data_IF_787673674163
#
_entry.id   IF_787673674163
#
_cell.length_a   1.000
_cell.length_b   1.000
_cell.length_c   1.000
_cell.angle_alpha   90.00
_cell.angle_beta   90.00
_cell.angle_gamma   90.00
#
_symmetry.space_group_name_H-M   'P 1'
#
loop_
_entity.id
_entity.type
_entity.pdbx_description
1 polymer ?
#
# COMPACT_ATOMS: atom_id res chain seq x y z
N UNK A 1 10.13 18.65 -4.33
CA UNK A 1 9.91 17.08 -4.47
C UNK A 1 11.49 16.87 -5.08
N UNK A 2 12.18 15.84 -5.20
CA UNK A 2 13.10 15.23 -6.05
C UNK A 2 12.82 14.37 -6.88
N UNK A 3 13.00 14.61 -7.93
CA UNK A 3 13.11 13.76 -9.03
C UNK A 3 14.58 13.45 -10.04
N UNK A 4 15.02 12.43 -10.56
CA UNK A 4 16.46 12.39 -11.33
C UNK A 4 16.86 13.51 -12.09
N UNK A 5 17.02 14.30 -11.68
CA UNK A 5 17.68 15.87 -12.48
C UNK A 5 17.72 17.01 -12.38
N UNK A 6 16.14 16.96 -11.53
CA UNK A 6 15.16 17.57 -11.30
C UNK A 6 15.02 17.87 -9.90
N UNK A 7 15.01 19.13 -8.79
CA UNK A 7 14.20 19.44 -7.67
C UNK A 7 13.20 20.84 -8.26
N UNK A 8 11.77 19.88 -8.25
CA UNK A 8 10.50 20.93 -7.66
C UNK A 8 10.79 21.59 -6.38
N UNK A 9 10.79 22.80 -6.51
CA UNK A 9 10.40 23.72 -5.13
C UNK A 9 9.05 24.67 -5.10
N UNK A 10 8.43 24.56 -4.37
CA UNK A 10 7.37 25.67 -4.49
C UNK A 10 7.20 26.27 -2.64
N UNK A 11 6.97 27.72 -2.80
CA UNK A 11 6.06 27.91 -1.33
C UNK A 11 5.32 26.83 -0.41
N UNK A 12 5.63 26.67 0.72
CA UNK A 12 4.62 26.41 1.15
C UNK A 12 3.10 26.36 1.64
N UNK A 13 3.00 27.45 1.24
CA UNK A 13 1.93 28.87 1.26
C UNK A 13 0.77 28.71 0.03
N UNK A 14 1.44 28.24 -1.33
CA UNK A 14 1.38 28.05 -2.64
C UNK A 14 0.72 26.77 -2.93
N UNK A 15 -0.60 26.61 -2.78
CA UNK A 15 -0.98 25.74 -2.50
C UNK A 15 -1.66 24.79 -4.31
N UNK A 16 -1.38 25.95 -5.45
CA UNK A 16 -1.58 25.78 -7.04
C UNK A 16 -0.03 25.23 -7.10
N UNK A 17 1.11 25.67 -6.68
CA UNK A 17 2.05 25.00 -6.89
C UNK A 17 2.70 23.76 -6.79
N UNK A 18 1.87 23.48 -4.99
CA UNK A 18 2.23 22.06 -4.47
C UNK A 18 1.77 21.14 -5.64
N UNK A 19 0.19 21.72 -5.99
CA UNK A 19 -0.50 20.68 -6.95
C UNK A 19 0.20 20.69 -8.06
N UNK A 20 0.51 21.61 -8.43
CA UNK A 20 1.72 21.60 -10.16
C UNK A 20 2.77 20.28 -9.69
N UNK A 21 3.07 20.68 -8.49
CA UNK A 21 4.37 19.86 -8.40
C UNK A 21 3.87 18.35 -8.36
N UNK A 22 2.74 17.29 -7.69
CA UNK A 22 2.70 15.96 -7.62
C UNK A 22 2.26 15.85 -9.41
N UNK A 23 1.40 16.63 -9.84
CA UNK A 23 0.62 16.50 -11.11
C UNK A 23 1.82 16.32 -12.11
N UNK A 24 3.25 16.86 -12.28
CA UNK A 24 4.44 16.73 -12.49
C UNK A 24 4.73 15.90 -12.63
N UNK A 25 4.97 15.24 -10.90
CA UNK A 25 5.51 13.63 -10.67
C UNK A 25 4.60 12.26 -11.60
N UNK A 26 3.65 12.69 -11.19
CA UNK A 26 2.38 11.69 -11.82
C UNK A 26 2.55 11.46 -13.46
N UNK A 27 2.79 12.88 -13.93
CA UNK A 27 3.34 12.70 -15.31
C UNK A 27 4.63 12.23 -16.01
N UNK A 28 5.55 12.36 -15.28
CA UNK A 28 7.02 11.93 -14.80
C UNK A 28 6.65 10.58 -15.07
N UNK A 29 6.14 10.08 -13.78
CA UNK A 29 6.18 8.40 -13.79
C UNK A 29 5.48 7.65 -14.84
N UNK A 30 4.51 8.39 -15.33
CA UNK A 30 3.84 7.69 -16.68
C UNK A 30 4.92 7.53 -18.01
N UNK A 31 5.98 8.20 -18.05
CA UNK A 31 7.14 8.89 -18.72
C UNK A 31 7.93 7.59 -18.30
N UNK A 32 7.66 6.88 -16.88
CA UNK A 32 8.93 6.15 -16.61
C UNK A 32 10.38 6.60 -16.41
N UNK A 33 9.92 7.60 -15.37
CA UNK A 33 10.72 8.63 -14.70
C UNK A 33 11.02 8.39 -13.39
N UNK A 34 11.59 8.16 -12.77
CA UNK A 34 12.15 8.20 -11.08
C UNK A 34 11.78 9.13 -10.62
N UNK A 35 10.59 9.25 -9.86
CA UNK A 35 10.27 10.18 -9.03
C UNK A 35 10.18 10.09 -7.15
N UNK A 36 10.08 11.20 -6.64
CA UNK A 36 9.67 10.71 -5.21
C UNK A 36 8.29 10.38 -4.67
N UNK A 37 7.91 9.68 -3.71
CA UNK A 37 6.72 9.09 -3.57
C UNK A 37 6.77 10.37 -2.33
N UNK A 38 7.46 10.98 -2.30
CA UNK A 38 6.96 12.09 -0.82
C UNK A 38 7.44 13.78 -0.63
N UNK A 39 6.16 14.48 -0.36
CA UNK A 39 7.16 15.98 -0.65
C UNK A 39 8.05 15.98 0.81
N UNK A 40 8.88 17.74 0.86
CA UNK A 40 9.80 17.54 1.85
C UNK A 40 9.79 19.30 2.30
N UNK A 41 9.78 19.47 2.92
CA UNK A 41 10.20 20.99 3.56
C UNK A 41 11.38 21.33 4.33
N UNK A 42 11.53 22.23 5.17
CA UNK A 42 13.28 22.52 5.65
C UNK A 42 13.01 22.99 6.77
N UNK A 43 12.80 22.65 7.82
CA UNK A 43 12.75 23.23 9.15
C UNK A 43 13.81 23.44 9.90
N UNK A 44 14.74 24.21 10.19
CA UNK A 44 16.00 24.31 10.95
C UNK A 44 17.14 23.42 10.14
N UNK A 45 17.31 23.66 8.71
CA UNK A 45 18.06 23.24 7.58
C UNK A 45 17.96 21.39 7.56
N UNK A 46 16.91 20.57 8.58
CA UNK A 46 16.17 19.59 8.12
C UNK A 46 15.62 19.12 7.55
N UNK A 47 15.62 18.42 6.31
CA UNK A 47 14.43 18.20 5.34
C UNK A 47 13.70 17.04 6.49
N UNK A 48 12.28 17.33 6.57
CA UNK A 48 11.20 17.05 6.97
C UNK A 48 10.11 16.21 6.03
N UNK A 49 9.10 15.64 6.38
CA UNK A 49 8.20 14.79 5.63
C UNK A 49 7.09 16.25 5.52
N UNK A 50 6.90 16.68 4.15
CA UNK A 50 5.79 17.73 4.21
C UNK A 50 4.02 17.19 3.87
N UNK A 51 3.16 17.25 4.73
CA UNK A 51 2.01 16.68 4.70
C UNK A 51 1.18 17.77 4.58
N UNK A 52 0.56 17.76 3.18
CA UNK A 52 -0.81 18.49 2.76
C UNK A 52 -1.75 18.76 3.56
N UNK A 53 -2.18 19.98 4.17
CA UNK A 53 -3.45 20.14 4.94
C UNK A 53 -4.77 20.12 3.98
N UNK A 54 -4.49 20.29 3.13
CA UNK A 54 -5.31 20.23 1.65
C UNK A 54 -5.65 19.04 1.36
N UNK A 55 -7.05 18.43 1.49
CA UNK A 55 -7.19 17.18 1.52
C UNK A 55 -7.47 16.39 -0.06
N UNK A 56 -7.48 17.57 -1.09
CA UNK A 56 -7.60 16.51 -2.91
C UNK A 56 -5.55 16.55 -3.23
N UNK A 57 -5.00 17.74 -2.23
CA UNK A 57 -4.05 17.11 -2.31
C UNK A 57 -3.20 16.19 -1.92
N UNK A 58 -3.61 15.74 -0.55
CA UNK A 58 -3.10 14.56 0.33
C UNK A 58 -3.38 13.32 -0.31
N UNK A 59 -4.76 13.05 -1.15
CA UNK A 59 -5.07 11.95 -2.19
C UNK A 59 -4.08 11.79 -3.50
N UNK A 60 -4.00 12.95 -4.01
CA UNK A 60 -3.32 12.40 -4.69
C UNK A 60 -1.74 12.49 -4.87
N UNK A 61 -1.49 13.12 -3.88
CA UNK A 61 0.12 12.45 -2.97
C UNK A 61 -0.07 10.93 -2.48
N UNK A 62 -0.91 10.83 -2.05
CA UNK A 62 -0.97 9.52 -1.75
C UNK A 62 -0.99 7.95 -2.44
N UNK A 63 -2.08 8.51 -4.23
CA UNK A 63 -1.89 7.91 -5.36
C UNK A 63 -0.38 7.89 -5.43
N UNK A 64 0.12 8.89 -5.78
CA UNK A 64 1.60 8.76 -6.37
C UNK A 64 2.17 8.06 -5.72
N UNK A 65 2.59 7.85 -4.00
CA UNK A 65 3.19 6.89 -3.42
C UNK A 65 2.51 5.53 -3.42
N UNK A 66 1.38 5.22 -3.44
CA UNK A 66 0.85 3.71 -4.18
C UNK A 66 1.21 3.59 -5.20
N UNK A 67 0.97 4.18 -6.55
CA UNK A 67 1.54 4.39 -7.60
C UNK A 67 3.05 3.49 -7.66
N UNK A 68 4.01 4.24 -6.99
CA UNK A 68 5.64 4.04 -6.88
C UNK A 68 5.56 2.60 -6.09
N UNK A 69 4.73 2.55 -4.75
CA UNK A 69 5.06 0.85 -3.96
C UNK A 69 4.51 -0.32 -5.12
N UNK A 70 3.30 -0.01 -6.06
CA UNK A 70 3.26 -1.21 -6.71
C UNK A 70 4.25 -1.42 -7.57
N UNK A 71 4.85 -0.34 -8.34
CA UNK A 71 6.14 -0.93 -8.84
C UNK A 71 7.05 -1.60 -8.36
N UNK A 72 7.66 -1.00 -6.84
CA UNK A 72 8.65 -1.85 -6.03
C UNK A 72 7.98 -3.42 -5.80
N UNK A 73 6.84 -3.28 -5.17
CA UNK A 73 6.33 -4.64 -5.07
C UNK A 73 6.17 -5.45 -5.96
N UNK A 74 5.91 -5.39 -7.40
CA UNK A 74 5.77 -6.01 -8.34
C UNK A 74 7.42 -6.50 -8.26
N UNK A 75 8.61 -5.33 -8.61
CA UNK A 75 9.95 -5.93 -8.88
C UNK A 75 10.36 -7.30 -7.36
N UNK A 76 9.92 -6.77 -6.74
CA UNK A 76 10.51 -7.75 -5.39
C UNK A 76 9.76 -9.11 -5.87
N UNK A 77 8.08 -9.02 -5.88
CA UNK A 77 7.47 -10.40 -6.26
C UNK A 77 7.63 -10.98 -6.92
N UNK A 78 8.31 -10.82 -8.17
CA UNK A 78 9.33 -11.65 -9.60
C UNK A 78 10.40 -12.47 -8.83
N UNK A 79 11.13 -11.35 -8.17
CA UNK A 79 12.36 -12.05 -7.57
C UNK A 79 11.99 -12.95 -6.33
N UNK A 80 11.35 -12.26 -5.50
CA UNK A 80 10.58 -13.73 -4.29
C UNK A 80 10.53 -15.09 -4.57
N UNK A 81 9.01 -15.02 -5.89
CA UNK A 81 8.89 -15.94 -6.51
C UNK A 81 9.87 -17.02 -7.32
N UNK A 82 11.12 -16.42 -8.04
CA UNK A 82 11.93 -16.72 -8.32
C UNK A 82 12.76 -17.78 -6.96
N UNK A 83 13.48 -17.12 -5.93
CA UNK A 83 13.94 -17.31 -4.91
C UNK A 83 13.33 -18.67 -4.13
N UNK A 84 11.97 -18.40 -4.21
CA UNK A 84 10.96 -19.73 -3.08
C UNK A 84 10.39 -20.96 -4.07
N UNK A 85 10.48 -20.51 -5.96
CA UNK A 85 10.63 -21.92 -6.63
C UNK A 85 11.97 -23.14 -6.73
N UNK A 86 13.14 -21.56 -6.49
CA UNK A 86 15.12 -22.37 -6.39
C UNK A 86 14.66 -23.47 -4.99
N UNK A 87 14.29 -22.55 -3.94
CA UNK A 87 14.57 -23.28 -2.45
C UNK A 87 13.20 -24.15 -2.16
N UNK A 88 12.58 -24.46 -3.18
CA UNK A 88 11.25 -24.81 -2.67
C UNK A 88 10.64 -24.93 -1.82
N UNK A 89 10.34 -23.39 -1.62
CA UNK A 89 9.63 -22.91 -0.25
C UNK A 89 8.06 -22.58 -0.60
N UNK A 90 7.39 -23.49 -0.12
CA UNK A 90 5.79 -22.94 -0.32
C UNK A 90 4.98 -21.87 0.54
N UNK A 91 5.93 -20.54 0.08
CA UNK A 91 5.63 -19.19 0.62
C UNK A 91 4.54 -18.48 -0.77
N UNK A 92 3.60 -18.35 -0.47
CA UNK A 92 2.60 -17.37 -1.29
C UNK A 92 2.66 -15.71 -0.95
N UNK A 93 3.33 -15.04 -2.27
CA UNK A 93 3.95 -13.77 -2.00
C UNK A 93 2.35 -12.91 -2.25
N UNK A 94 2.25 -12.64 -1.79
CA UNK A 94 0.57 -11.61 -2.05
C UNK A 94 0.69 -10.51 -3.01
N UNK A 95 -0.13 -10.22 -4.07
CA UNK A 95 0.15 -9.19 -4.46
C UNK A 95 -0.11 -8.30 -3.74
N UNK A 96 0.21 -6.77 -4.55
CA UNK A 96 0.01 -5.63 -3.78
C UNK A 96 -1.17 -5.42 -5.44
N UNK A 97 -1.99 -5.21 -4.84
CA UNK A 97 -2.84 -4.72 -6.00
C UNK A 97 -3.84 -3.44 -5.26
N UNK A 98 -3.48 -2.13 -6.57
CA UNK A 98 -3.84 -1.01 -6.52
C UNK A 98 -5.40 -0.89 -7.46
N UNK A 99 -6.19 -0.57 -6.35
CA UNK A 99 -7.72 0.07 -7.02
C UNK A 99 -7.64 1.31 -7.64
N UNK A 100 -8.97 1.78 -8.30
CA UNK A 100 -8.72 3.60 -8.83
C UNK A 100 -9.90 3.40 -8.57
N UNK A 101 -11.31 4.62 -7.91
CA UNK A 101 -12.44 4.62 -8.54
C UNK A 101 -12.13 5.40 -10.06
N UNK A 102 -13.25 5.05 -10.59
CA UNK A 102 -13.34 5.03 -12.30
C UNK A 102 -13.62 6.81 -12.05
N UNK A 103 -14.82 7.55 -10.74
CA UNK A 103 -14.57 9.21 -11.39
C UNK A 103 -13.59 10.15 -10.79
N UNK A 104 -13.05 9.41 -9.74
CA UNK A 104 -11.72 9.92 -9.72
C UNK A 104 -11.15 8.94 -9.34
N UNK A 105 -9.72 9.11 -10.17
CA UNK A 105 -8.49 8.03 -10.41
C UNK A 105 -7.30 8.41 -8.81
N UNK A 106 -7.13 9.69 -8.70
CA UNK A 106 -6.57 10.14 -7.22
C UNK A 106 -7.31 9.41 -5.93
N UNK A 107 -8.49 9.16 -6.31
CA UNK A 107 -8.88 8.12 -5.03
C UNK A 107 -9.16 7.18 -5.49
N UNK A 108 -7.82 6.20 -5.08
CA UNK A 108 -7.06 4.79 -4.90
C UNK A 108 -7.07 4.22 -3.53
N UNK A 109 -7.05 2.94 -3.49
CA UNK A 109 -6.37 2.15 -2.73
C UNK A 109 -5.66 0.67 -2.68
N UNK A 110 -4.68 0.39 -2.13
CA UNK A 110 -4.01 -0.95 -2.29
C UNK A 110 -4.76 -1.90 -1.39
N UNK A 111 -5.02 -3.02 -2.37
CA UNK A 111 -5.52 -4.24 -1.16
C UNK A 111 -4.30 -5.45 -1.47
N UNK A 112 -4.67 -6.24 -0.70
CA UNK A 112 -3.35 -7.52 -0.35
C UNK A 112 -5.09 -8.77 0.18
N UNK A 113 -4.42 -9.69 -0.17
CA UNK A 113 -5.23 -11.10 0.45
C UNK A 113 -4.28 -11.92 1.51
N UNK A 114 -5.11 -12.01 2.34
CA UNK A 114 -4.28 -13.21 3.55
C UNK A 114 -5.41 -14.24 3.24
N UNK A 115 -5.14 -15.67 3.22
CA UNK A 115 -6.30 -16.22 2.95
C UNK A 115 -5.75 -17.87 3.93
N UNK A 116 -6.88 -18.15 4.55
CA UNK A 116 -6.74 -18.85 5.40
C UNK A 116 -6.13 -20.51 5.41
N UNK A 117 -5.35 -21.11 5.56
CA UNK A 117 -4.31 -22.14 5.31
C UNK A 117 -3.49 -22.03 4.36
N UNK A 118 -3.04 -20.59 4.09
CA UNK A 118 -2.34 -20.29 3.03
C UNK A 118 -0.56 -19.05 3.46
N UNK A 119 0.30 -20.10 3.60
CA UNK A 119 1.71 -19.09 4.40
C UNK A 119 2.01 -18.41 3.27
N UNK A 120 1.50 -16.98 4.00
CA UNK A 120 1.44 -15.75 2.84
C UNK A 120 2.80 -14.70 3.36
N UNK A 121 3.49 -14.26 2.45
CA UNK A 121 4.29 -13.17 3.12
C UNK A 121 3.53 -12.21 2.37
N UNK A 122 2.67 -10.84 3.13
CA UNK A 122 2.04 -9.92 2.87
C UNK A 122 2.90 -8.46 2.62
N UNK A 123 2.88 -8.33 1.43
CA UNK A 123 3.10 -6.17 1.37
C UNK A 123 2.10 -5.33 2.53
N UNK A 124 2.75 -4.42 2.71
CA UNK A 124 2.22 -3.38 3.30
C UNK A 124 1.56 -2.59 2.24
N UNK A 125 0.03 -2.73 2.77
CA UNK A 125 -1.29 -2.12 1.60
C UNK A 125 -2.17 -0.98 2.61
N UNK A 126 -3.25 -0.61 2.21
CA UNK A 126 -4.37 0.53 2.72
C UNK A 126 -5.47 -0.75 3.61
N UNK A 127 -5.73 -1.69 2.56
CA UNK A 127 -6.89 -2.79 3.12
C UNK A 127 -6.31 -4.30 2.65
N UNK A 128 -6.82 -5.06 3.80
CA UNK A 128 -6.38 -6.43 3.89
C UNK A 128 -7.79 -7.33 3.58
N UNK A 129 -7.73 -8.16 2.74
CA UNK A 129 -8.28 -9.01 2.20
C UNK A 129 -8.25 -10.49 3.36
N UNK A 130 -9.71 -10.89 4.21
CA UNK A 130 -9.18 -11.85 4.97
C UNK A 130 -10.09 -12.75 4.58
N UNK A 131 -9.23 -13.95 4.00
CA UNK A 131 -10.13 -14.90 3.02
C UNK A 131 -10.69 -16.35 3.66
N UNK A 132 -11.45 -16.38 4.12
CA UNK A 132 -11.93 -17.83 4.51
C UNK A 132 -12.48 -18.60 3.41
N UNK A 133 -11.98 -19.33 2.89
CA UNK A 133 -12.63 -20.28 1.96
C UNK A 133 -13.77 -21.30 2.89
N UNK A 134 -14.70 -21.49 2.38
CA UNK A 134 -15.73 -22.29 3.00
C UNK A 134 -16.41 -21.75 4.37
N UNK A 135 -16.44 -20.94 4.63
CA UNK A 135 -16.95 -19.99 5.76
C UNK A 135 -18.58 -19.76 5.61
N UNK A 136 -19.26 -20.61 5.87
CA UNK A 136 -20.56 -19.87 6.12
C UNK A 136 -21.35 -19.19 7.35
N UNK A 137 -20.64 -18.46 7.89
CA UNK A 137 -21.37 -17.81 9.32
C UNK A 137 -21.04 -16.35 8.73
N UNK A 138 -22.07 -15.52 9.86
CA UNK A 138 -21.84 -14.12 9.73
C UNK A 138 -20.64 -13.48 9.55
N UNK A 139 -19.44 -13.78 9.64
CA UNK A 139 -18.32 -13.27 9.75
C UNK A 139 -18.09 -13.44 7.92
N UNK A 140 -18.90 -14.25 7.06
CA UNK A 140 -18.70 -14.69 6.04
C UNK A 140 -17.31 -14.64 4.82
N UNK A 141 -17.23 -15.23 4.30
CA UNK A 141 -15.54 -16.37 3.01
C UNK A 141 -14.69 -14.82 3.04
N UNK A 142 -15.20 -13.16 3.16
CA UNK A 142 -14.01 -12.32 2.50
C UNK A 142 -14.51 -11.18 3.49
N UNK A 143 -13.86 -10.96 4.59
CA UNK A 143 -13.78 -9.45 5.42
C UNK A 143 -12.89 -8.89 5.11
N UNK A 144 -12.92 -7.53 4.25
CA UNK A 144 -12.01 -6.32 4.19
C UNK A 144 -11.84 -5.11 5.10
N UNK A 145 -10.63 -5.13 5.85
CA UNK A 145 -10.58 -4.22 6.67
C UNK A 145 -9.23 -3.49 6.57
N UNK A 146 -8.87 -2.53 6.96
CA UNK A 146 -7.83 -1.38 7.06
C UNK A 146 -6.93 -1.99 7.41
N UNK A 147 -5.59 -2.02 6.96
CA UNK A 147 -4.02 -2.59 7.00
C UNK A 147 -3.50 -2.14 8.55
N UNK A 148 -4.07 -0.64 8.91
CA UNK A 148 -3.69 -0.20 10.15
C UNK A 148 -4.43 -1.11 11.11
N UNK A 149 -5.28 -1.24 11.21
CA UNK A 149 -6.19 -1.87 12.43
C UNK A 149 -6.09 -3.29 12.49
N UNK A 150 -5.44 -3.97 11.44
CA UNK A 150 -5.15 -5.68 11.09
C UNK A 150 -3.63 -5.72 12.01
N UNK A 151 -2.49 -4.96 11.32
CA UNK A 151 -1.70 -5.03 11.56
C UNK A 151 -1.68 -4.75 12.86
N UNK A 152 -2.26 -3.88 13.87
CA UNK A 152 -2.34 -3.12 15.53
C UNK A 152 -2.97 -4.53 16.29
N UNK A 153 -3.71 -5.34 15.51
CA UNK A 153 -4.62 -6.33 16.20
C UNK A 153 -4.20 -7.66 16.20
N UNK A 154 -3.58 -7.81 14.77
CA UNK A 154 -2.82 -9.13 14.68
C UNK A 154 -1.29 -8.89 14.37
N UNK A 155 -0.23 -8.29 15.20
CA UNK A 155 0.64 -8.15 14.82
C UNK A 155 0.99 -9.48 15.97
N UNK A 156 1.24 -9.99 16.50
CA UNK A 156 1.82 -11.33 17.20
C UNK A 156 1.82 -12.50 16.05
N UNK A 157 0.94 -12.15 14.51
CA UNK A 157 1.05 -12.96 13.66
C UNK A 157 1.23 -12.81 12.43
N UNK A 158 2.07 -11.61 12.62
CA UNK A 158 2.61 -10.56 11.54
C UNK A 158 3.89 -10.54 11.96
N UNK A 159 5.26 -11.43 11.26
CA UNK A 159 6.53 -11.62 11.44
C UNK A 159 7.22 -10.40 10.16
N UNK A 160 7.79 -9.72 10.62
CA UNK A 160 8.26 -8.95 9.36
C UNK A 160 9.50 -9.46 9.13
N UNK A 161 9.79 -9.25 7.52
CA UNK A 161 10.79 -10.23 7.07
C UNK A 161 11.48 -8.91 6.68
N UNK A 162 12.62 -9.38 6.10
CA UNK A 162 14.11 -8.48 5.48
C UNK A 162 13.62 -8.12 4.49
N UNK A 163 14.02 -6.86 3.93
CA UNK A 163 13.94 -6.41 2.20
C UNK A 163 13.17 -4.90 2.13
N UNK A 164 12.98 -4.87 1.28
CA UNK A 164 12.53 -3.68 0.64
C UNK A 164 11.85 -3.64 -0.58
N UNK A 165 10.81 -3.30 -0.79
CA UNK A 165 9.92 -3.61 0.52
C UNK A 165 9.49 -4.16 1.39
N UNK A 166 9.27 -3.27 2.30
CA UNK A 166 8.69 -3.89 3.54
C UNK A 166 7.66 -5.60 3.47
N UNK A 167 7.52 -6.70 3.90
CA UNK A 167 6.94 -7.22 3.72
C UNK A 167 6.94 -8.17 5.52
N UNK A 168 5.41 -8.85 5.51
CA UNK A 168 4.87 -9.81 6.82
C UNK A 168 4.88 -10.90 6.51
N UNK A 169 5.74 -12.05 7.09
CA UNK A 169 5.06 -13.19 7.11
C UNK A 169 4.17 -13.90 7.61
N UNK A 170 3.45 -14.38 7.22
CA UNK A 170 1.48 -14.74 8.00
C UNK A 170 2.24 -16.14 9.24
N UNK A 171 2.19 -15.45 10.33
CA UNK A 171 2.21 -17.43 11.43
C UNK A 171 0.88 -17.87 11.38
N UNK A 172 0.17 -18.06 10.90
CA UNK A 172 -0.81 -18.41 10.73
C UNK A 172 -2.17 -17.91 10.05
N UNK A 173 -3.32 -17.99 10.43
CA UNK A 173 -4.84 -17.46 10.09
C UNK A 173 -5.12 -16.66 11.57
N UNK A 174 -6.12 -15.39 11.18
CA UNK A 174 -7.18 -14.74 12.86
C UNK A 174 -7.78 -15.89 13.26
N UNK A 175 -7.78 -16.07 14.28
CA UNK A 175 -9.03 -17.12 15.33
C UNK A 175 -10.53 -15.94 14.44
N UNK A 176 -11.42 -16.61 14.46
CA UNK A 176 -12.59 -15.92 14.65
C UNK A 176 -13.12 -14.59 14.89
N UNK A 177 -12.51 -15.01 16.38
CA UNK A 177 -12.89 -14.15 17.87
C UNK A 177 -11.92 -12.77 17.38
N UNK A 178 -10.86 -12.69 16.85
CA UNK A 178 -10.27 -11.96 16.41
C UNK A 178 -10.72 -11.42 15.30
N UNK A 179 -10.87 -11.80 14.63
CA UNK A 179 -11.91 -11.26 12.78
C UNK A 179 -12.97 -10.60 13.76
N UNK A 180 -13.71 -11.21 14.45
CA UNK A 180 -14.77 -10.42 14.85
C UNK A 180 -15.02 -9.42 15.55
N UNK A 181 -13.36 -8.80 16.21
CA UNK A 181 -13.14 -7.05 16.05
C UNK A 181 -12.50 -6.31 15.21
N UNK A 182 -12.54 -7.02 14.25
CA UNK A 182 -12.16 -6.14 13.24
C UNK A 182 -13.12 -5.16 12.40
N UNK A 183 -13.44 -4.23 12.33
CA UNK A 183 -14.12 -3.62 11.47
C UNK A 183 -13.86 -3.72 10.10
N UNK A 184 -14.84 -3.63 9.06
CA UNK A 184 -15.11 -3.91 7.91
C UNK A 184 -14.84 -2.53 7.46
N UNK A 185 -14.31 -2.09 6.30
CA UNK A 185 -14.17 -0.85 5.20
C UNK A 185 -14.94 -1.51 3.97
N UNK A 186 -15.81 -0.53 3.44
CA UNK A 186 -16.91 -0.95 2.80
C UNK A 186 -16.14 -0.77 1.18
N UNK A 187 -16.23 -1.80 0.55
CA UNK A 187 -15.49 -2.39 -0.64
C UNK A 187 -16.76 -2.00 -1.52
N UNK A 188 -16.72 -0.88 -2.46
CA UNK A 188 -17.64 -1.03 -3.53
C UNK A 188 -17.31 -2.00 -4.57
N UNK A 189 -17.19 -3.24 -4.96
CA UNK A 189 -16.54 -3.44 -5.75
C UNK A 189 -17.11 -2.62 -7.33
N UNK A 190 -16.73 -2.21 -8.27
CA UNK A 190 -17.08 -1.80 -9.43
C UNK A 190 -18.07 -3.14 -10.50
N UNK A 191 -18.90 -3.00 -10.38
CA UNK A 191 -19.55 -4.17 -11.23
C UNK A 191 -19.77 -4.38 -12.67
#
# INVERSE_FOLDING_TARGET
>A
MPTRDVLLVTGDNDDDGLVAMVEFCLQALQHGRVVSAHMYHYEDREPLRYQPSSPALAHRLAHLARLLDKSEYDAQNEALDHIHEEQGMDIFVANYNLFTQEDDPATSFSLASWTRGVDTSLPKVDRLALVRPDAEDEIGEVRVVSWEQAAHLLEPLLAREAGYPVRYRTQGFPADALLAQLNEVTYVVGG
#
